data_IF_231335262228
#
_entry.id   IF_231335262228
#
_cell.length_a   1.000
_cell.length_b   1.000
_cell.length_c   1.000
_cell.angle_alpha   90.00
_cell.angle_beta   90.00
_cell.angle_gamma   90.00
#
_symmetry.space_group_name_H-M   'P 1'
#
loop_
_entity.id
_entity.type
_entity.pdbx_description
1 polymer ?
#
# COMPACT_ATOMS: atom_id res chain seq x y z
N UNK A 1 -4.00 -13.84 -65.44
CA UNK A 1 -4.82 -13.19 -64.41
C UNK A 1 -4.35 -14.41 -63.17
N UNK A 2 -4.39 -14.11 -61.92
CA UNK A 2 -4.43 -14.82 -60.88
C UNK A 2 -4.49 -13.90 -59.30
N UNK A 3 -4.99 -13.48 -58.90
CA UNK A 3 -6.05 -12.61 -57.54
C UNK A 3 -5.38 -12.88 -56.51
N UNK A 4 -5.09 -11.95 -56.03
CA UNK A 4 -4.33 -11.61 -54.36
C UNK A 4 -5.64 -11.94 -53.70
N UNK A 5 -5.24 -12.68 -52.83
CA UNK A 5 -6.32 -12.95 -51.66
C UNK A 5 -5.90 -12.10 -50.30
N UNK A 6 -6.15 -10.85 -49.52
CA UNK A 6 -5.39 -10.82 -48.12
C UNK A 6 -6.23 -11.29 -47.55
N UNK A 7 -5.53 -12.19 -46.72
CA UNK A 7 -5.85 -13.28 -45.70
C UNK A 7 -5.65 -11.81 -44.40
N UNK A 8 -7.12 -11.12 -44.12
CA UNK A 8 -7.20 -10.55 -42.89
C UNK A 8 -7.00 -11.49 -41.66
N UNK A 9 -5.50 -11.13 -40.80
CA UNK A 9 -5.58 -11.54 -39.60
C UNK A 9 -6.98 -10.95 -38.71
N UNK A 10 -8.19 -11.69 -38.55
CA UNK A 10 -8.79 -11.34 -37.20
C UNK A 10 -8.49 -11.88 -36.17
N UNK A 11 -8.01 -11.09 -35.51
CA UNK A 11 -7.24 -11.25 -33.99
C UNK A 11 -8.67 -11.57 -33.23
N UNK A 12 -8.85 -12.56 -32.83
CA UNK A 12 -9.98 -13.22 -32.02
C UNK A 12 -9.41 -12.28 -30.44
N UNK A 13 -10.15 -11.14 -30.43
CA UNK A 13 -9.79 -10.41 -29.18
C UNK A 13 -10.83 -11.35 -28.31
N UNK A 14 -9.86 -12.06 -27.62
CA UNK A 14 -10.36 -13.11 -26.59
C UNK A 14 -11.16 -12.40 -25.85
N UNK A 15 -12.67 -12.17 -25.80
CA UNK A 15 -13.11 -11.29 -24.62
C UNK A 15 -13.40 -12.68 -23.16
N UNK A 16 -12.16 -12.68 -22.69
CA UNK A 16 -12.27 -13.06 -21.47
C UNK A 16 -13.13 -12.45 -20.71
N UNK A 17 -14.48 -13.34 -20.09
CA UNK A 17 -15.17 -12.22 -19.07
C UNK A 17 -15.14 -11.82 -18.16
N UNK A 18 -14.15 -10.20 -18.06
CA UNK A 18 -14.08 -9.48 -16.64
C UNK A 18 -14.69 -9.96 -15.31
N UNK A 19 -16.02 -10.66 -14.84
CA UNK A 19 -16.94 -10.66 -14.55
C UNK A 19 -16.37 -11.70 -13.43
N UNK A 20 -15.66 -13.25 -14.08
CA UNK A 20 -15.50 -14.35 -13.38
C UNK A 20 -14.29 -14.01 -12.40
N UNK A 21 -13.23 -13.38 -13.04
CA UNK A 21 -12.38 -12.56 -12.18
C UNK A 21 -12.77 -11.73 -10.88
N UNK A 22 -13.60 -10.84 -11.19
CA UNK A 22 -14.33 -10.40 -9.99
C UNK A 22 -14.41 -11.11 -8.91
N UNK A 23 -15.48 -12.18 -8.97
CA UNK A 23 -15.88 -12.69 -7.88
C UNK A 23 -14.85 -13.74 -6.97
N UNK A 24 -13.88 -14.31 -8.06
CA UNK A 24 -12.65 -14.70 -7.09
C UNK A 24 -11.55 -13.78 -6.33
N UNK A 25 -11.70 -12.71 -6.38
CA UNK A 25 -10.64 -11.99 -5.88
C UNK A 25 -11.20 -11.32 -4.80
N UNK A 26 -12.42 -11.66 -4.99
CA UNK A 26 -13.34 -11.03 -3.53
C UNK A 26 -13.51 -11.95 -2.66
N UNK A 27 -13.64 -13.84 -3.14
CA UNK A 27 -13.41 -14.51 -2.82
C UNK A 27 -12.01 -14.72 -1.85
N UNK A 28 -10.66 -14.58 -2.25
CA UNK A 28 -9.74 -14.65 -1.97
C UNK A 28 -9.13 -13.20 -0.97
N UNK A 29 -9.78 -12.22 -0.87
CA UNK A 29 -9.68 -11.20 0.11
C UNK A 29 -10.95 -11.31 1.15
N UNK A 30 -11.79 -11.87 0.75
CA UNK A 30 -12.20 -12.50 1.69
C UNK A 30 -11.61 -13.82 2.84
N UNK A 31 -10.93 -14.65 2.11
CA UNK A 31 -10.04 -15.74 2.86
C UNK A 31 -8.74 -14.80 3.83
N UNK A 32 -7.86 -13.82 3.27
CA UNK A 32 -7.22 -13.14 4.01
C UNK A 32 -7.54 -12.26 4.72
N UNK A 33 -8.53 -11.68 5.18
CA UNK A 33 -9.49 -10.66 5.77
C UNK A 33 -9.72 -11.68 7.02
N UNK A 34 -10.31 -12.80 7.02
CA UNK A 34 -10.36 -14.17 7.63
C UNK A 34 -9.60 -14.34 8.72
N UNK A 35 -8.03 -14.74 8.17
CA UNK A 35 -6.71 -15.16 8.47
C UNK A 35 -6.22 -14.12 9.00
N UNK A 36 -6.15 -12.85 8.86
CA UNK A 36 -5.65 -11.59 9.37
C UNK A 36 -6.49 -11.39 10.69
N UNK A 37 -7.57 -11.34 10.76
CA UNK A 37 -8.70 -11.53 12.20
C UNK A 37 -8.40 -12.34 13.14
N UNK A 38 -7.99 -13.31 12.61
CA UNK A 38 -7.70 -14.83 12.96
C UNK A 38 -6.23 -15.09 14.18
N UNK A 39 -5.22 -13.59 13.65
CA UNK A 39 -3.85 -13.59 13.67
C UNK A 39 -2.76 -14.61 12.75
N UNK A 40 -3.30 -15.02 11.89
CA UNK A 40 -2.68 -16.07 10.82
C UNK A 40 -2.34 -14.90 9.82
N UNK A 41 -1.22 -14.08 10.46
CA UNK A 41 -0.56 -13.69 9.18
C UNK A 41 0.15 -13.91 7.77
N UNK A 42 1.06 -14.89 8.18
CA UNK A 42 1.22 -15.73 6.53
C UNK A 42 0.26 -16.04 5.96
N UNK A 43 -0.76 -17.05 6.28
CA UNK A 43 -1.47 -17.24 5.80
C UNK A 43 -2.31 -15.98 5.11
N UNK A 44 -3.06 -15.11 5.51
CA UNK A 44 -3.34 -13.90 4.95
C UNK A 44 -2.52 -13.62 4.08
N UNK A 45 -1.14 -13.63 4.28
CA UNK A 45 -0.33 -12.67 3.20
C UNK A 45 -0.31 -13.84 2.04
N UNK A 46 -0.29 -15.02 2.33
CA UNK A 46 -0.47 -16.01 1.02
C UNK A 46 -1.39 -15.79 -0.18
N UNK A 47 -2.58 -15.36 0.56
CA UNK A 47 -3.88 -15.01 -0.23
C UNK A 47 -4.00 -13.62 -0.86
N UNK A 48 -3.07 -12.41 -0.03
CA UNK A 48 -2.87 -11.37 -0.67
C UNK A 48 -1.95 -11.38 -1.36
N UNK A 49 -1.30 -11.96 -1.26
CA UNK A 49 0.43 -12.49 -2.70
C UNK A 49 -0.44 -12.98 -3.67
N UNK A 50 -1.23 -13.93 -3.50
CA UNK A 50 -2.14 -14.73 -4.78
C UNK A 50 -3.09 -14.03 -5.56
N UNK A 51 -3.62 -12.79 -4.48
CA UNK A 51 -4.24 -11.43 -5.27
C UNK A 51 -3.60 -10.73 -6.10
N UNK A 52 -2.16 -10.46 -5.59
CA UNK A 52 -1.09 -9.71 -6.55
C UNK A 52 -0.96 -10.23 -7.89
N UNK A 53 -0.78 -11.51 -7.71
CA UNK A 53 0.01 -12.34 -8.94
C UNK A 53 -1.63 -12.71 -9.73
N UNK A 54 -2.63 -12.82 -9.55
CA UNK A 54 -3.30 -13.91 -10.26
C UNK A 54 -4.79 -12.45 -10.43
N UNK A 55 -4.63 -11.67 -10.19
CA UNK A 55 -5.46 -10.14 -10.34
C UNK A 55 -5.16 -9.02 -9.81
N UNK A 56 -3.75 -8.53 -10.60
CA UNK A 56 -3.00 -7.66 -10.06
C UNK A 56 -4.16 -5.92 -10.36
N UNK A 57 -5.09 -5.99 -11.12
CA UNK A 57 -5.98 -4.67 -11.70
C UNK A 57 -7.51 -5.11 -10.69
N UNK A 58 -7.76 -6.16 -10.06
CA UNK A 58 -8.47 -5.91 -8.83
C UNK A 58 -8.98 -4.47 -8.29
N UNK A 59 -10.13 -4.75 -7.04
CA UNK A 59 -10.29 -3.24 -7.10
C UNK A 59 -9.46 -3.73 -5.51
N UNK A 60 -8.79 -4.87 -4.66
CA UNK A 60 -8.06 -4.26 -3.97
C UNK A 60 -6.66 -4.41 -3.53
N UNK A 61 -5.88 -3.79 -4.81
CA UNK A 61 -4.59 -3.74 -5.07
C UNK A 61 -3.87 -2.94 -4.18
N UNK A 62 -4.54 -1.89 -4.26
CA UNK A 62 -4.20 -0.69 -3.01
C UNK A 62 -4.13 -1.30 -1.65
N UNK A 63 -4.95 -2.01 -1.40
CA UNK A 63 -4.59 -2.84 -0.12
C UNK A 63 -3.54 -3.71 0.02
N UNK A 64 -3.81 -4.70 -0.90
CA UNK A 64 -3.24 -5.76 -0.96
C UNK A 64 -1.66 -5.22 -1.13
N UNK A 65 -0.77 -4.60 -2.03
CA UNK A 65 -0.17 -3.98 -1.45
C UNK A 65 0.73 -3.36 -0.48
N UNK A 66 -0.31 -2.75 0.22
CA UNK A 66 -0.08 -2.02 1.68
C UNK A 66 0.34 -3.20 2.62
N UNK A 67 -0.85 -4.31 2.52
CA UNK A 67 -0.36 -5.76 3.29
C UNK A 67 0.84 -6.26 2.96
N UNK A 68 1.36 -6.75 1.59
CA UNK A 68 2.50 -7.26 1.60
C UNK A 68 3.42 -6.66 2.35
N UNK A 69 3.31 -5.00 1.73
CA UNK A 69 4.54 -4.08 2.40
C UNK A 69 5.03 -4.46 3.61
N UNK A 70 3.70 -4.54 4.54
CA UNK A 70 3.67 -4.44 6.64
C UNK A 70 4.53 -5.58 6.90
N UNK A 71 3.59 -6.83 5.68
CA UNK A 71 4.15 -7.99 6.19
C UNK A 71 5.94 -8.38 5.99
N UNK A 72 6.50 -7.81 4.73
CA UNK A 72 8.34 -7.82 4.40
C UNK A 72 8.58 -7.06 5.72
N UNK A 73 7.84 -5.97 6.03
CA UNK A 73 8.56 -4.99 6.91
C UNK A 73 8.61 -5.82 8.50
N UNK A 74 7.76 -6.92 8.87
CA UNK A 74 7.94 -7.51 9.81
C UNK A 74 8.66 -8.54 9.71
N UNK A 75 9.40 -8.89 8.45
CA UNK A 75 10.37 -9.95 8.58
C UNK A 75 11.70 -8.70 8.29
N UNK A 76 12.05 -8.33 8.49
CA UNK A 76 12.98 -7.12 8.16
C UNK A 76 13.61 -7.20 6.90
N UNK A 77 12.74 -6.86 5.92
CA UNK A 77 12.94 -7.57 4.19
C UNK A 77 12.68 -6.60 3.53
N UNK A 78 13.37 -5.17 4.42
CA UNK A 78 13.59 -3.74 4.02
C UNK A 78 13.46 -3.62 2.44
N UNK A 79 14.44 -4.23 1.65
CA UNK A 79 14.13 -4.20 0.53
C UNK A 79 12.76 -4.71 -0.03
N UNK A 80 12.27 -5.54 -0.25
CA UNK A 80 10.74 -6.01 -0.58
C UNK A 80 9.72 -5.28 -0.30
N UNK A 81 9.77 -4.74 1.31
CA UNK A 81 9.13 -4.23 1.71
C UNK A 81 8.82 -2.46 0.67
N UNK A 82 10.08 -2.26 0.88
CA UNK A 82 10.38 -0.53 0.16
C UNK A 82 9.89 -0.76 -1.17
N UNK A 83 10.33 -1.42 -1.96
CA UNK A 83 10.09 -1.70 -3.37
C UNK A 83 7.83 -1.78 -3.39
N UNK A 84 7.27 -2.76 -2.57
CA UNK A 84 6.02 -2.84 -2.49
C UNK A 84 5.47 -1.33 -1.64
N UNK A 85 5.94 -0.69 -1.25
CA UNK A 85 5.40 0.37 -0.48
C UNK A 85 5.83 1.54 -1.50
N UNK A 86 6.78 1.69 -2.49
CA UNK A 86 6.68 2.46 -3.21
C UNK A 86 5.71 2.42 -4.91
N UNK A 87 5.55 1.09 -5.00
CA UNK A 87 4.55 0.78 -5.52
C UNK A 87 2.89 1.83 -5.26
N UNK A 88 2.81 1.54 -3.86
CA UNK A 88 1.45 2.44 -3.44
C UNK A 88 1.19 3.87 -3.22
N UNK A 89 2.86 4.49 -3.57
CA UNK A 89 2.88 5.81 -3.97
C UNK A 89 2.50 6.11 -5.04
N UNK A 90 3.22 5.38 -6.05
CA UNK A 90 3.07 5.50 -7.42
C UNK A 90 1.63 5.15 -7.93
N UNK A 91 1.04 3.93 -7.87
CA UNK A 91 -0.25 3.29 -8.09
C UNK A 91 -1.05 4.21 -7.71
N UNK A 92 -1.33 4.93 -6.28
CA UNK A 92 -2.30 4.99 -5.46
C UNK A 92 -1.87 6.43 -4.33
N UNK A 93 -1.57 7.54 -5.17
CA UNK A 93 -1.13 8.54 -4.93
C UNK A 93 -2.25 9.55 -4.13
N UNK A 94 -3.08 9.10 -4.11
CA UNK A 94 -4.09 9.74 -3.24
C UNK A 94 -4.79 8.54 -1.85
N UNK A 95 -4.56 7.95 -1.96
CA UNK A 95 -4.49 6.61 -1.25
C UNK A 95 -4.40 7.07 0.47
N UNK A 96 -5.85 6.52 1.28
CA UNK A 96 -5.81 6.94 2.83
C UNK A 96 -4.43 6.49 3.49
N UNK A 97 -4.28 5.37 3.16
CA UNK A 97 -2.47 4.90 3.33
C UNK A 97 -1.34 5.32 3.00
N UNK A 98 -1.33 6.66 2.06
CA UNK A 98 -0.48 7.17 1.64
C UNK A 98 0.59 7.06 2.90
N UNK A 99 0.27 8.76 3.95
CA UNK A 99 0.99 9.50 4.93
C UNK A 99 1.69 7.97 5.69
N UNK A 100 0.86 6.63 5.83
CA UNK A 100 1.08 5.27 6.65
C UNK A 100 2.56 4.76 6.25
N UNK A 101 2.23 5.11 4.99
CA UNK A 101 3.19 4.18 3.70
C UNK A 101 5.03 4.83 3.47
N UNK A 102 4.22 6.62 3.97
CA UNK A 102 5.76 7.35 3.81
C UNK A 102 6.40 7.35 5.30
N UNK A 103 5.41 6.42 6.41
CA UNK A 103 6.18 6.14 7.65
C UNK A 103 6.80 5.38 7.57
N UNK A 104 6.43 4.46 6.61
CA UNK A 104 7.21 2.99 6.70
C UNK A 104 8.53 3.19 5.85
N UNK A 105 8.55 4.05 4.90
CA UNK A 105 9.70 3.98 4.04
C UNK A 105 10.75 5.01 4.78
N UNK A 106 10.04 6.44 6.01
CA UNK A 106 10.90 6.84 6.62
C UNK A 106 11.52 6.24 7.13
N UNK A 107 11.13 5.03 8.38
CA UNK A 107 11.63 4.07 8.83
C UNK A 107 12.82 2.92 8.34
N UNK A 108 12.24 2.62 7.28
CA UNK A 108 13.58 1.83 6.63
C UNK A 108 14.54 2.74 6.11
N UNK A 109 14.52 3.84 6.02
CA UNK A 109 15.69 4.48 5.28
C UNK A 109 16.69 4.79 6.52
N UNK A 110 16.05 5.40 7.61
CA UNK A 110 16.77 5.40 9.13
C UNK A 110 17.47 4.44 9.43
N UNK A 111 16.65 3.18 9.10
CA UNK A 111 17.51 1.54 8.81
C UNK A 111 18.65 1.18 9.06
N UNK A 112 18.38 1.83 7.25
CA UNK A 112 19.42 1.53 6.46
C UNK A 112 20.58 2.56 6.38
N UNK A 113 20.48 3.60 7.38
CA UNK A 113 21.43 4.49 7.56
C UNK A 113 21.40 5.30 6.21
N UNK A 114 20.36 5.89 5.12
CA UNK A 114 20.37 6.41 4.33
C UNK A 114 19.67 7.47 4.42
N UNK A 115 20.44 8.56 5.10
CA UNK A 115 20.05 9.78 5.56
C UNK A 115 19.30 10.82 4.30
N UNK A 116 20.01 11.00 3.62
CA UNK A 116 19.25 11.73 2.43
C UNK A 116 17.79 11.19 1.99
N UNK A 117 17.67 10.13 1.99
CA UNK A 117 16.26 9.35 1.42
C UNK A 117 15.29 9.65 3.02
N UNK A 118 15.98 9.11 3.83
CA UNK A 118 15.04 9.82 5.09
C UNK A 118 14.24 11.27 5.08
N UNK A 119 15.67 12.33 5.00
CA UNK A 119 15.04 13.73 5.02
C UNK A 119 14.20 13.85 3.62
N UNK A 120 14.42 13.17 2.40
CA UNK A 120 13.43 13.22 1.63
C UNK A 120 11.58 12.74 2.30
N UNK A 121 11.59 11.38 3.08
CA UNK A 121 10.30 11.39 3.12
C UNK A 121 9.82 11.75 4.27
N UNK A 122 10.88 12.63 4.85
CA UNK A 122 10.32 13.56 6.04
C UNK A 122 9.88 15.15 5.72
N UNK A 123 10.47 15.32 4.46
CA UNK A 123 9.53 16.54 3.56
C UNK A 123 8.41 16.32 3.25
N UNK A 124 7.70 15.32 2.59
CA UNK A 124 6.80 14.93 2.28
C UNK A 124 6.05 14.42 3.48
N UNK A 125 5.86 14.17 4.08
CA UNK A 125 5.51 13.85 5.43
C UNK A 125 4.65 15.02 6.18
N UNK A 126 5.98 16.24 6.05
CA UNK A 126 5.88 17.61 6.55
C UNK A 126 4.53 18.17 5.57
N UNK A 127 4.70 18.26 3.89
CA UNK A 127 4.47 18.77 3.42
C UNK A 127 2.69 18.59 3.09
N UNK A 128 2.24 16.91 3.47
CA UNK A 128 0.88 16.73 4.10
C UNK A 128 0.28 17.22 4.92
N UNK A 129 0.59 18.20 5.89
CA UNK A 129 0.30 19.43 6.79
C UNK A 129 -0.46 20.43 6.34
N UNK A 130 0.50 20.78 5.24
CA UNK A 130 0.24 21.88 4.79
C UNK A 130 -1.11 22.16 4.21
N UNK A 131 -1.66 21.15 3.47
CA UNK A 131 -3.26 21.04 2.59
C UNK A 131 -4.31 20.78 3.86
N UNK A 132 -4.07 20.52 5.18
CA UNK A 132 -4.84 20.11 6.23
C UNK A 132 -5.25 21.09 7.25
N UNK A 133 -4.60 22.12 7.11
CA UNK A 133 -4.39 23.04 8.36
C UNK A 133 -4.46 24.11 9.04
N UNK A 134 -5.56 24.29 7.63
CA UNK A 134 -6.24 25.99 8.40
C UNK A 134 -7.04 26.21 9.33
N UNK A 135 -7.34 25.29 10.28
CA UNK A 135 -8.42 25.97 11.23
C UNK A 135 -8.06 24.76 12.79
N UNK A 136 -7.54 24.08 12.99
CA UNK A 136 -6.69 23.30 14.61
C UNK A 136 -5.13 22.92 14.79
N UNK A 137 -5.51 23.38 16.38
CA UNK A 137 -3.65 23.10 17.02
C UNK A 137 -3.16 21.57 16.55
N UNK A 138 -4.23 20.74 16.38
CA UNK A 138 -3.75 19.36 16.04
C UNK A 138 -4.70 18.45 14.85
N UNK A 139 -4.01 18.17 14.02
CA UNK A 139 -4.89 17.01 13.22
C UNK A 139 -4.09 15.88 13.11
N UNK A 140 -5.61 14.75 13.82
CA UNK A 140 -5.24 13.35 13.34
C UNK A 140 -5.67 12.82 12.05
N UNK A 141 -4.83 11.62 12.06
CA UNK A 141 -5.30 10.83 10.31
C UNK A 141 -5.36 9.13 10.80
N UNK A 142 -6.37 8.91 10.70
CA UNK A 142 -6.37 7.66 11.03
C UNK A 142 -6.42 6.09 9.66
N UNK A 143 -6.08 5.52 9.40
CA UNK A 143 -5.92 4.46 9.16
C UNK A 143 -5.85 2.93 9.52
N UNK A 144 -6.75 1.71 8.98
CA UNK A 144 -6.62 0.57 9.71
C UNK A 144 -6.16 -0.53 8.10
N UNK A 145 -5.17 -1.15 8.34
CA UNK A 145 -4.78 -2.08 7.39
C UNK A 145 -5.29 -3.26 7.29
N UNK A 146 -5.15 -4.43 6.19
CA UNK A 146 -6.04 -5.10 5.68
C UNK A 146 -5.26 -6.48 7.15
N UNK A 147 -4.49 -5.99 7.60
CA UNK A 147 -3.98 -6.82 9.23
C UNK A 147 -4.77 -6.68 9.88
N UNK A 148 -5.95 -5.36 10.03
CA UNK A 148 -6.58 -4.96 11.15
C UNK A 148 -5.63 -3.99 12.21
N UNK A 149 -4.21 -4.19 12.04
CA UNK A 149 -3.69 -2.60 12.94
C UNK A 149 -3.96 -1.71 12.64
N UNK A 150 -4.53 -0.84 13.88
CA UNK A 150 -4.61 0.50 13.97
C UNK A 150 -3.28 1.55 14.04
N UNK A 151 -3.54 2.48 12.39
CA UNK A 151 -2.45 3.45 12.44
C UNK A 151 -2.81 4.98 12.85
N UNK A 152 -1.82 5.83 13.18
CA UNK A 152 -2.76 7.26 14.01
C UNK A 152 -1.69 8.07 13.47
N UNK A 153 -1.68 9.10 12.98
CA UNK A 153 -0.79 9.98 12.95
C UNK A 153 -1.38 11.69 13.05
N UNK A 154 -0.21 12.22 13.85
CA UNK A 154 -0.64 13.59 14.85
C UNK A 154 -0.03 14.60 14.45
N UNK A 155 -0.47 15.38 13.86
CA UNK A 155 0.66 16.54 13.32
C UNK A 155 0.22 17.37 14.91
N UNK A 156 1.63 17.76 15.22
CA UNK A 156 1.77 18.74 15.68
C UNK A 156 1.91 20.26 15.43
N UNK A 157 3.01 21.28 15.75
CA UNK A 157 3.44 21.96 15.50
C UNK A 157 4.64 22.39 14.88
N UNK A 158 5.30 21.83 15.80
CA UNK A 158 6.72 21.40 15.33
C UNK A 158 6.94 19.73 15.28
N UNK A 159 6.19 18.92 14.93
CA UNK A 159 6.35 17.33 15.04
C UNK A 159 5.05 16.08 14.36
N UNK A 160 5.19 15.38 13.70
CA UNK A 160 4.13 14.63 12.98
C UNK A 160 4.43 13.44 13.99
N UNK A 161 4.03 12.72 14.53
CA UNK A 161 3.86 11.60 15.49
C UNK A 161 3.00 10.40 15.40
N UNK A 162 3.91 9.00 14.39
CA UNK A 162 3.01 8.16 14.44
C UNK A 162 2.66 7.34 14.66
N UNK A 163 1.46 6.58 15.28
CA UNK A 163 1.17 5.66 15.94
C UNK A 163 0.82 4.41 15.61
N UNK A 164 1.21 2.87 15.52
CA UNK A 164 0.70 1.84 15.28
C UNK A 164 0.63 0.59 16.51
N UNK A 165 -0.76 0.35 16.59
CA UNK A 165 -0.95 -0.73 17.54
C UNK A 165 -1.11 0.12 18.80
N UNK A 166 -1.20 1.54 18.68
CA UNK A 166 -1.44 2.27 20.50
C UNK A 166 0.00 2.66 20.13
N UNK A 167 1.46 2.28 19.95
CA UNK A 167 2.81 2.43 19.96
C UNK A 167 3.23 3.54 19.17
N UNK A 168 4.28 3.70 19.82
CA UNK A 168 4.94 5.23 18.60
C UNK A 168 5.92 4.68 18.11
N UNK A 169 5.03 4.57 16.66
CA UNK A 169 6.13 4.19 15.47
C UNK A 169 7.10 4.93 15.10
N UNK A 170 6.96 5.91 14.79
CA UNK A 170 7.98 7.31 13.85
C UNK A 170 7.33 8.68 14.10
N UNK A 171 8.40 9.35 14.97
CA UNK A 171 8.04 10.75 15.09
C UNK A 171 8.98 11.31 13.91
N UNK A 172 8.61 12.77 13.21
CA UNK A 172 9.05 13.39 12.12
C UNK A 172 9.20 14.77 12.56
N UNK A 173 10.27 15.46 13.21
CA UNK A 173 10.64 16.56 13.62
C UNK A 173 10.84 17.73 12.23
N UNK A 174 10.11 19.16 12.19
CA UNK A 174 11.11 20.17 11.57
C UNK A 174 12.02 19.93 11.26
#
# INVERSE_FOLDING_TARGET
>A
MRLRVWIILTGWLLLVPASGYAGEADALYAKALQAARAGRVDFAFMYYNQIDREYPHSRYREQVLFAKGEYFYELPAYAQAKEIFEKVLDEYPQSPGKLFVLSYLYKIAEAEGKTGLAENFKKEILTFRQVGLVFKEAKEYKYSSPFYRNFRAVFYIDKVEFYRGGELFAAVSQ
#
